data_IF_273531994578
#
_entry.id   IF_273531994578
#
_cell.length_a   1.000
_cell.length_b   1.000
_cell.length_c   1.000
_cell.angle_alpha   90.00
_cell.angle_beta   90.00
_cell.angle_gamma   90.00
#
_symmetry.space_group_name_H-M   'P 1'
#
loop_
_entity.id
_entity.type
_entity.pdbx_description
1 polymer ?
#
# COMPACT_ATOMS: atom_id res chain seq x y z
N UNK A 1 -9.65 15.52 9.87
CA UNK A 1 -8.16 15.15 8.97
C UNK A 1 -7.31 14.24 9.35
N UNK A 2 -7.44 12.99 8.35
CA UNK A 2 -6.70 11.84 8.23
C UNK A 2 -5.33 11.89 8.30
N UNK A 3 -4.66 11.31 9.21
CA UNK A 3 -3.14 11.65 8.91
C UNK A 3 -2.95 10.45 7.60
N UNK A 4 -1.83 10.76 6.96
CA UNK A 4 -0.81 10.25 6.14
C UNK A 4 0.38 9.40 6.46
N UNK A 5 0.33 8.54 6.42
CA UNK A 5 1.61 7.77 7.77
C UNK A 5 2.18 6.95 7.12
N UNK A 6 2.00 6.55 5.61
CA UNK A 6 3.32 6.00 4.68
C UNK A 6 2.77 6.67 3.60
N UNK A 7 3.68 6.56 2.19
CA UNK A 7 3.22 7.18 0.56
C UNK A 7 4.51 6.15 -0.32
N UNK A 8 3.96 6.27 -0.94
CA UNK A 8 4.79 4.74 -2.23
C UNK A 8 4.40 5.51 -3.59
N UNK A 9 5.50 5.60 -4.77
CA UNK A 9 5.56 6.39 -5.70
C UNK A 9 5.14 4.75 -6.61
N UNK A 10 4.30 5.39 -7.80
CA UNK A 10 3.83 4.19 -8.31
C UNK A 10 5.31 3.99 -9.81
N UNK A 11 5.72 3.22 -10.29
CA UNK A 11 7.19 3.16 -11.02
C UNK A 11 6.81 3.55 -12.28
N UNK A 12 5.43 4.22 -12.91
CA UNK A 12 5.24 5.11 -14.20
C UNK A 12 5.88 6.23 -13.90
N UNK A 13 5.50 7.07 -12.45
CA UNK A 13 5.93 7.74 -11.68
C UNK A 13 5.13 9.44 -12.10
N UNK A 14 3.76 8.72 -11.90
CA UNK A 14 2.66 9.83 -12.38
C UNK A 14 1.47 9.68 -11.40
N UNK A 15 1.67 8.43 -10.54
CA UNK A 15 1.05 8.41 -9.35
C UNK A 15 1.55 7.74 -7.83
N UNK A 16 0.62 8.80 -6.64
CA UNK A 16 1.36 8.38 -5.45
C UNK A 16 0.37 7.57 -5.13
N UNK A 17 0.70 6.64 -3.96
CA UNK A 17 -0.15 6.58 -3.38
C UNK A 17 -0.29 7.05 -1.80
N UNK A 18 -0.63 6.92 -0.92
CA UNK A 18 -0.94 7.31 0.67
C UNK A 18 -1.86 6.35 1.24
N UNK A 19 -0.69 5.88 2.39
CA UNK A 19 -2.10 5.38 3.13
C UNK A 19 -2.40 6.06 4.14
N UNK A 20 -3.89 6.50 4.39
CA UNK A 20 -4.65 7.28 5.36
C UNK A 20 -4.93 6.29 6.52
N UNK A 21 -5.35 7.11 7.81
CA UNK A 21 -5.55 6.65 9.16
C UNK A 21 -6.69 6.28 8.89
N UNK A 22 -7.50 5.92 8.00
CA UNK A 22 -8.81 6.08 7.66
C UNK A 22 -9.28 4.58 7.08
N UNK A 23 -8.36 4.03 7.60
CA UNK A 23 -8.97 2.58 6.40
C UNK A 23 -8.47 2.57 4.99
N UNK A 24 -7.85 3.84 4.31
CA UNK A 24 -8.01 3.60 2.77
C UNK A 24 -6.41 3.94 2.32
N UNK A 25 -6.47 3.59 1.20
CA UNK A 25 -5.09 3.66 0.09
C UNK A 25 -5.65 5.17 -0.31
N UNK A 26 -5.63 6.32 -0.29
CA UNK A 26 -5.31 7.19 -1.25
C UNK A 26 -4.59 7.91 -2.25
N UNK A 27 -5.07 8.07 -3.82
CA UNK A 27 -4.10 8.11 -4.80
C UNK A 27 -4.34 9.33 -5.13
N UNK A 28 -2.97 9.97 -5.23
CA UNK A 28 -2.53 11.19 -5.97
C UNK A 28 -1.60 10.52 -7.55
N UNK A 29 -2.37 11.70 -8.59
CA UNK A 29 -2.02 11.75 -9.88
C UNK A 29 -0.88 12.98 -9.62
N UNK A 30 0.01 12.91 -9.96
CA UNK A 30 1.36 14.06 -10.50
C UNK A 30 1.36 14.16 -12.18
N UNK A 31 0.97 15.45 -12.45
CA UNK A 31 0.89 15.72 -13.50
C UNK A 31 1.83 17.15 -13.94
N UNK A 32 2.91 16.79 -14.03
CA UNK A 32 3.93 18.29 -13.90
C UNK A 32 3.98 19.25 -12.78
N UNK A 33 3.74 18.56 -11.44
CA UNK A 33 3.62 19.57 -10.26
C UNK A 33 2.14 19.39 -9.47
N UNK A 34 1.33 19.52 -10.71
CA UNK A 34 0.01 19.72 -9.92
C UNK A 34 -0.48 18.36 -9.53
N UNK A 35 -0.60 18.10 -8.14
CA UNK A 35 -0.85 16.91 -7.82
C UNK A 35 -2.74 17.04 -7.48
N UNK A 36 -3.37 15.75 -7.99
CA UNK A 36 -4.95 15.83 -8.11
C UNK A 36 -4.85 14.43 -7.08
N UNK A 37 -5.99 14.62 -5.90
CA UNK A 37 -6.64 12.87 -5.66
C UNK A 37 -7.56 12.67 -6.77
N UNK A 38 -7.23 11.19 -6.84
CA UNK A 38 -8.19 10.65 -7.61
C UNK A 38 -9.12 9.66 -6.70
N UNK A 39 -10.61 9.60 -7.08
CA UNK A 39 -11.23 9.29 -5.84
C UNK A 39 -11.90 8.22 -6.39
N UNK A 40 -11.52 8.06 -8.08
CA UNK A 40 -11.97 6.99 -9.06
C UNK A 40 -11.36 5.30 -8.03
N UNK A 41 -9.64 5.56 -7.70
CA UNK A 41 -9.15 4.08 -7.14
C UNK A 41 -9.43 4.34 -5.68
N UNK A 42 -9.68 3.16 -5.17
CA UNK A 42 -10.04 3.06 -3.73
C UNK A 42 -9.40 1.93 -3.36
N UNK A 43 -8.93 1.87 -2.48
CA UNK A 43 -8.17 0.77 -1.61
C UNK A 43 -8.50 0.57 -0.48
N UNK A 44 -9.53 -0.15 0.45
CA UNK A 44 -10.68 0.06 1.38
C UNK A 44 -10.84 -1.40 2.12
N UNK A 45 -9.91 -2.40 2.04
CA UNK A 45 -10.18 -3.41 2.59
C UNK A 45 -8.99 -3.93 3.55
N UNK A 46 -8.40 -3.14 3.89
CA UNK A 46 -7.00 -3.13 4.86
C UNK A 46 -7.19 -2.39 6.17
N UNK A 47 -6.73 -2.58 7.45
CA UNK A 47 -7.17 -1.57 8.60
C UNK A 47 -5.83 -1.46 8.96
N UNK A 48 -5.75 0.13 8.98
CA UNK A 48 -4.65 1.19 9.77
C UNK A 48 -5.44 2.01 9.96
N UNK A 49 -5.70 2.18 11.43
CA UNK A 49 -5.93 3.12 12.23
C UNK A 49 -5.22 3.73 13.12
N UNK A 50 -4.53 2.83 13.73
CA UNK A 50 -3.69 3.48 14.77
C UNK A 50 -1.72 3.30 14.44
N UNK A 51 -1.40 2.13 13.48
CA UNK A 51 -0.31 2.22 13.10
C UNK A 51 0.03 2.61 11.61
N UNK A 52 1.52 3.14 11.30
CA UNK A 52 2.22 3.52 10.35
C UNK A 52 2.19 2.36 9.40
N UNK A 53 1.91 1.59 8.91
CA UNK A 53 1.65 0.36 7.90
C UNK A 53 2.82 0.92 6.56
N UNK A 54 3.60 0.07 6.56
CA UNK A 54 4.42 0.32 4.86
C UNK A 54 2.99 0.06 3.48
N UNK A 55 3.09 0.71 2.74
CA UNK A 55 2.85 0.38 1.44
C UNK A 55 3.89 0.81 0.22
N UNK A 56 3.47 -0.64 -0.82
CA UNK A 56 4.85 -0.20 -2.06
C UNK A 56 3.88 -0.99 -3.26
N UNK A 57 4.74 -0.69 -4.25
CA UNK A 57 4.01 -0.73 -5.90
C UNK A 57 4.92 -1.86 -6.18
N UNK A 58 4.14 -3.44 -6.40
CA UNK A 58 5.21 -4.02 -7.53
C UNK A 58 6.32 -3.08 -8.68
N UNK A 59 7.04 -3.25 -9.03
CA UNK A 59 8.25 -2.99 -10.27
C UNK A 59 7.66 -3.08 -11.22
N UNK A 60 6.39 -3.60 -11.44
CA UNK A 60 6.05 -3.96 -12.98
C UNK A 60 4.32 -2.68 -12.82
N UNK A 61 4.53 -2.51 -11.66
CA UNK A 61 2.99 -1.16 -11.51
C UNK A 61 1.81 -1.82 -11.76
N UNK A 62 1.55 -3.66 -11.53
CA UNK A 62 0.25 -4.04 -11.62
C UNK A 62 -0.55 -4.17 -10.71
N UNK A 63 0.57 -4.54 -9.02
CA UNK A 63 0.11 -4.42 -7.98
C UNK A 63 0.48 -3.49 -7.02
N UNK A 64 -0.17 -3.37 -5.81
CA UNK A 64 -0.22 -1.83 -4.88
C UNK A 64 -0.45 -3.28 -3.91
N UNK A 65 0.65 -3.08 -2.68
CA UNK A 65 0.95 -4.24 -1.54
C UNK A 65 0.34 -3.08 -0.78
N UNK A 66 -0.25 -3.60 0.83
CA UNK A 66 -0.54 -2.93 2.32
C UNK A 66 -0.22 -3.70 3.32
N UNK A 67 0.67 -3.56 4.07
CA UNK A 67 0.54 -4.06 5.47
C UNK A 67 -0.94 -3.55 6.06
N UNK A 68 -1.05 -4.37 7.49
CA UNK A 68 -2.63 -4.19 8.03
C UNK A 68 -2.06 -4.37 9.45
N UNK A 69 -2.66 -3.51 10.67
CA UNK A 69 -2.66 -3.29 12.03
C UNK A 69 -2.65 -4.89 12.70
N UNK A 70 -3.17 -5.83 12.31
CA UNK A 70 -3.41 -7.29 12.19
C UNK A 70 -2.23 -8.11 11.67
N UNK A 71 -1.52 -7.79 11.33
CA UNK A 71 -0.44 -8.60 10.57
C UNK A 71 -0.72 -9.45 9.30
N UNK A 72 -2.17 -9.00 8.78
CA UNK A 72 -2.34 -9.17 7.17
C UNK A 72 -1.29 -8.23 6.39
N UNK A 73 -1.14 -8.91 5.57
CA UNK A 73 -0.68 -8.51 4.00
C UNK A 73 -1.58 -8.26 2.97
N UNK A 74 -2.45 -7.41 2.27
CA UNK A 74 -2.86 -7.32 1.11
C UNK A 74 -2.33 -6.71 0.07
N UNK A 75 -2.97 -7.45 -1.00
CA UNK A 75 -2.42 -7.28 -2.14
C UNK A 75 -3.29 -6.96 -3.15
N UNK A 76 -3.45 -5.77 -4.12
CA UNK A 76 -4.38 -4.97 -4.55
C UNK A 76 -3.96 -5.08 -6.22
N UNK A 77 -4.57 -5.58 -6.88
CA UNK A 77 -4.75 -5.24 -8.40
C UNK A 77 -4.57 -3.37 -9.18
N UNK A 78 -3.56 -3.02 -9.02
CA UNK A 78 -4.08 -1.68 -9.45
C UNK A 78 -4.99 -1.39 -10.51
N UNK A 79 -5.14 -2.28 -11.76
CA UNK A 79 -6.40 -1.99 -12.65
C UNK A 79 -7.76 -2.00 -12.24
N UNK A 80 -7.96 -2.51 -11.40
CA UNK A 80 -9.00 -2.88 -11.03
C UNK A 80 -9.69 -2.87 -9.63
N UNK A 81 -8.32 -2.30 -8.73
CA UNK A 81 -8.76 -1.65 -7.80
C UNK A 81 -9.23 -2.00 -6.78
N UNK A 82 -8.93 -3.50 -7.15
CA UNK A 82 -9.86 -4.84 -5.72
C UNK A 82 -8.82 -5.54 -5.19
N UNK A 83 -8.75 -5.82 -4.25
CA UNK A 83 -7.77 -7.13 -3.44
C UNK A 83 -7.63 -8.18 -4.39
N UNK A 84 -7.07 -8.32 -4.75
CA UNK A 84 -6.28 -9.93 -5.46
C UNK A 84 -5.77 -10.94 -4.62
N UNK A 85 -4.85 -11.08 -3.39
CA UNK A 85 -5.03 -11.75 -2.47
C UNK A 85 -4.73 -10.89 -0.76
N UNK A 86 -4.95 -11.64 0.07
CA UNK A 86 -4.48 -11.14 1.24
C UNK A 86 -3.68 -12.50 1.78
N UNK A 87 -2.78 -12.24 2.39
CA UNK A 87 -1.69 -13.45 3.15
C UNK A 87 -1.53 -12.88 4.74
N UNK A 88 -1.60 -14.01 5.30
CA UNK A 88 -1.23 -13.52 7.07
C UNK A 88 0.26 -14.30 6.81
N UNK A 89 0.68 -13.32 7.57
CA UNK A 89 2.27 -12.89 7.20
C UNK A 89 3.20 -13.02 8.71
N UNK A 90 1.93 -12.01 9.75
CA UNK A 90 2.79 -11.52 11.04
C UNK A 90 1.32 -11.46 11.87
N UNK A 91 1.95 -12.31 13.36
CA UNK A 91 0.74 -11.93 14.37
C UNK A 91 0.36 -10.49 14.80
N UNK A 92 1.35 -9.83 14.77
CA UNK A 92 1.53 -8.33 14.82
C UNK A 92 1.13 -7.10 13.99
N UNK A 93 0.79 -5.96 14.29
CA UNK A 93 1.14 -4.94 12.98
C UNK A 93 2.01 -4.68 12.11
N UNK A 94 1.99 -5.39 11.06
CA UNK A 94 2.84 -4.82 9.36
C UNK A 94 3.43 -3.57 9.87
N UNK A 95 4.53 -3.31 9.90
CA UNK A 95 5.11 -2.24 9.82
C UNK A 95 5.86 -1.89 8.81
N UNK A 96 6.60 -2.87 8.00
CA UNK A 96 7.27 -2.44 6.82
C UNK A 96 6.75 -3.66 5.61
N UNK A 97 7.04 -3.00 4.84
CA UNK A 97 6.42 -4.07 3.32
C UNK A 97 7.62 -3.01 1.95
N UNK A 98 8.17 -4.21 1.23
CA UNK A 98 8.95 -3.52 0.17
C UNK A 98 8.78 -4.69 -0.57
N UNK A 99 8.51 -4.50 -1.83
CA UNK A 99 8.67 -5.45 -2.96
C UNK A 99 9.93 -5.23 -3.78
N UNK A 100 10.57 -6.68 -4.16
CA UNK A 100 11.87 -6.59 -4.75
C UNK A 100 12.17 -6.25 -6.06
N UNK A 101 12.90 -5.09 -5.99
CA UNK A 101 13.22 -4.42 -7.09
C UNK A 101 13.32 -4.60 -8.74
N UNK A 102 13.00 -6.11 -8.80
CA UNK A 102 13.36 -6.69 -10.15
C UNK A 102 12.57 -8.12 -10.19
N UNK A 103 11.96 -8.62 -9.31
CA UNK A 103 10.67 -9.69 -9.00
C UNK A 103 9.72 -9.30 -8.66
N UNK A 104 8.67 -9.28 -9.44
CA UNK A 104 7.31 -8.89 -9.33
C UNK A 104 6.44 -9.88 -8.63
N UNK A 105 6.81 -11.13 -8.19
CA UNK A 105 6.29 -12.18 -7.38
C UNK A 105 6.98 -12.27 -6.13
N UNK A 106 8.38 -11.57 -5.31
CA UNK A 106 9.11 -11.00 -4.30
C UNK A 106 8.79 -10.12 -3.13
N UNK A 107 8.40 -10.29 -1.86
CA UNK A 107 7.75 -9.33 -0.96
C UNK A 107 8.40 -9.40 0.12
N UNK A 108 9.25 -8.38 0.47
CA UNK A 108 9.70 -8.59 2.02
C UNK A 108 9.11 -7.74 2.98
N UNK A 109 8.57 -7.95 4.13
CA UNK A 109 7.78 -7.94 5.23
C UNK A 109 8.12 -7.71 6.64
N UNK A 110 7.45 -7.08 7.33
CA UNK A 110 8.07 -7.05 8.76
C UNK A 110 7.05 -6.66 9.67
N UNK A 111 6.89 -6.61 10.97
CA UNK A 111 6.22 -6.37 11.94
C UNK A 111 6.51 -6.54 13.24
N UNK A 112 5.82 -6.00 14.08
CA UNK A 112 6.41 -5.34 15.37
C UNK A 112 6.73 -6.72 16.48
N UNK A 113 6.59 -8.10 16.00
CA UNK A 113 6.98 -9.32 16.70
C UNK A 113 8.44 -9.41 16.64
N UNK A 114 9.40 -8.62 15.71
CA UNK A 114 10.20 -8.36 15.43
C UNK A 114 10.85 -9.39 14.11
N UNK A 115 10.18 -9.74 13.48
CA UNK A 115 10.19 -10.50 12.23
C UNK A 115 9.93 -9.76 11.03
#
# INVERSE_FOLDING_TARGET
>A
MHTITATAMHPSGEYYAGQSSDNQIVIYENKGGNFRRIRAKKFDSHYCAGYACAIDFSYDGQFLASGDERGKLYFYDWKTSKAYRVLEGHAGACIGLEWHPSQPTTVISCGWEGM
#
